data_IF_163143647538
#
_entry.id   IF_163143647538
#
_cell.length_a   1.000
_cell.length_b   1.000
_cell.length_c   1.000
_cell.angle_alpha   90.00
_cell.angle_beta   90.00
_cell.angle_gamma   90.00
#
_symmetry.space_group_name_H-M   'P 1'
#
loop_
_entity.id
_entity.type
_entity.pdbx_description
1 polymer ?
#
# COMPACT_ATOMS: atom_id res chain seq x y z
N UNK A 1 -75.80 0.14 36.59
CA UNK A 1 -74.33 0.70 36.15
C UNK A 1 -74.41 1.65 35.35
N UNK A 2 -73.89 3.38 35.45
CA UNK A 2 -73.83 3.81 34.52
C UNK A 2 -72.37 3.83 33.53
N UNK A 3 -73.16 4.18 32.46
CA UNK A 3 -71.62 4.31 31.37
C UNK A 3 -70.68 4.72 31.72
N UNK A 4 -70.73 5.52 32.53
CA UNK A 4 -69.41 6.29 33.04
C UNK A 4 -68.31 5.47 33.85
N UNK A 5 -69.22 5.10 34.88
CA UNK A 5 -68.72 3.63 35.47
C UNK A 5 -67.96 2.51 35.01
N UNK A 6 -68.79 2.38 33.58
CA UNK A 6 -68.14 1.11 32.74
C UNK A 6 -67.09 1.48 32.40
N UNK A 7 -66.91 3.21 31.60
CA UNK A 7 -65.99 3.58 30.81
C UNK A 7 -64.42 3.57 32.05
N UNK A 8 -64.51 3.65 32.97
CA UNK A 8 -63.65 4.02 34.17
C UNK A 8 -63.04 2.69 34.67
N UNK A 9 -63.94 1.27 34.60
CA UNK A 9 -63.93 0.21 35.01
C UNK A 9 -62.65 -0.07 33.75
N UNK A 10 -63.03 0.36 32.23
CA UNK A 10 -62.13 -0.53 31.42
C UNK A 10 -60.83 0.65 31.25
N UNK A 11 -60.92 1.48 31.49
CA UNK A 11 -59.52 2.57 31.63
C UNK A 11 -58.46 1.79 33.07
N UNK A 12 -59.53 1.34 33.86
CA UNK A 12 -58.38 0.58 34.90
C UNK A 12 -58.35 -0.76 34.94
N UNK A 13 -58.57 -1.58 33.72
CA UNK A 13 -58.03 -2.49 33.60
C UNK A 13 -56.70 -2.28 32.36
N UNK A 14 -56.26 -1.36 32.20
CA UNK A 14 -55.48 -0.63 30.77
C UNK A 14 -56.30 -0.82 29.62
N UNK A 15 -57.18 -0.87 29.38
CA UNK A 15 -58.04 -0.93 28.28
C UNK A 15 -57.92 0.36 27.68
N UNK A 16 -57.33 1.40 27.70
CA UNK A 16 -57.65 2.39 27.38
C UNK A 16 -57.97 3.59 25.90
N UNK A 17 -59.14 2.74 25.36
CA UNK A 17 -59.90 2.68 24.39
C UNK A 17 -60.97 3.73 24.80
N UNK A 18 -60.98 4.59 24.13
CA UNK A 18 -62.06 5.71 23.83
C UNK A 18 -63.32 4.61 23.61
N UNK A 19 -64.45 4.78 24.04
CA UNK A 19 -65.70 3.95 23.99
C UNK A 19 -66.63 5.43 23.96
N UNK A 20 -67.42 4.84 22.81
CA UNK A 20 -68.23 6.16 22.63
C UNK A 20 -69.54 5.88 23.93
N UNK A 21 -69.95 6.88 24.48
CA UNK A 21 -70.50 7.03 26.03
C UNK A 21 -71.95 6.51 25.36
N UNK A 22 -72.25 6.96 24.36
CA UNK A 22 -73.71 6.66 23.37
C UNK A 22 -73.75 5.51 23.28
N UNK A 23 -73.03 4.45 23.01
CA UNK A 23 -72.83 2.82 22.50
C UNK A 23 -72.55 2.41 23.34
N UNK A 24 -72.22 2.66 24.65
CA UNK A 24 -72.41 1.69 26.07
C UNK A 24 -73.63 2.06 26.70
N UNK A 25 -74.47 3.65 26.52
CA UNK A 25 -75.57 3.17 26.71
C UNK A 25 -76.69 2.57 26.11
N UNK A 26 -76.57 2.73 25.01
CA UNK A 26 -77.43 1.59 23.95
C UNK A 26 -77.47 0.08 24.40
N UNK A 27 -76.08 -0.26 24.93
CA UNK A 27 -75.98 -1.56 25.02
C UNK A 27 -76.73 -1.99 26.51
N UNK A 28 -76.62 -1.05 27.64
CA UNK A 28 -76.87 -0.77 28.72
C UNK A 28 -78.26 -0.89 28.84
N UNK A 29 -79.62 -0.17 27.88
CA UNK A 29 -80.86 -0.50 27.66
C UNK A 29 -81.32 -1.46 27.14
N UNK A 30 -80.09 -2.41 26.41
CA UNK A 30 -80.08 -3.78 25.29
C UNK A 30 -79.84 -5.18 26.52
N UNK A 31 -79.52 -4.57 27.79
CA UNK A 31 -79.37 -5.76 28.82
C UNK A 31 -78.09 -6.61 28.44
N UNK A 32 -76.95 -5.92 27.40
CA UNK A 32 -76.28 -6.68 26.53
C UNK A 32 -75.17 -6.19 27.50
N UNK A 33 -74.35 -6.32 28.51
CA UNK A 33 -73.09 -6.26 29.10
C UNK A 33 -71.78 -6.82 28.96
N UNK A 34 -71.64 -8.05 28.97
CA UNK A 34 -70.73 -8.86 28.65
C UNK A 34 -70.00 -8.89 27.99
N UNK A 35 -70.52 -8.55 26.79
CA UNK A 35 -69.63 -8.63 25.37
C UNK A 35 -68.96 -7.81 25.07
N UNK A 36 -69.13 -6.82 24.83
CA UNK A 36 -68.35 -5.51 24.85
C UNK A 36 -67.03 -5.37 25.28
N UNK A 37 -66.77 -5.52 26.65
CA UNK A 37 -65.21 -5.52 27.21
C UNK A 37 -64.61 -6.85 26.96
N UNK A 38 -64.82 -7.79 26.51
CA UNK A 38 -64.40 -8.96 25.71
C UNK A 38 -64.26 -8.27 24.43
N UNK A 39 -64.76 -7.88 23.31
CA UNK A 39 -64.06 -7.68 22.38
C UNK A 39 -63.98 -6.14 22.59
N UNK A 40 -63.44 -5.55 22.49
CA UNK A 40 -62.83 -4.21 22.79
C UNK A 40 -61.37 -5.01 23.58
N UNK A 41 -61.54 -5.86 24.40
CA UNK A 41 -59.97 -6.47 24.67
C UNK A 41 -59.29 -7.05 23.58
N UNK A 42 -60.35 -7.74 22.67
CA UNK A 42 -59.39 -8.47 21.54
C UNK A 42 -59.22 -7.54 20.44
N UNK A 43 -59.82 -6.08 20.25
CA UNK A 43 -59.62 -5.22 19.40
C UNK A 43 -58.19 -4.39 19.66
N UNK A 44 -58.26 -4.62 20.87
CA UNK A 44 -56.71 -3.71 21.75
C UNK A 44 -55.63 -4.47 21.88
N UNK A 45 -56.01 -5.77 21.84
CA UNK A 45 -54.44 -6.67 21.55
C UNK A 45 -54.23 -6.73 20.20
N UNK A 46 -55.56 -7.19 19.25
CA UNK A 46 -54.96 -7.04 17.55
C UNK A 46 -53.92 -5.61 17.56
N UNK A 47 -54.72 -4.17 17.82
CA UNK A 47 -53.80 -3.46 17.59
C UNK A 47 -52.75 -3.37 17.95
N UNK A 48 -52.30 -3.81 19.35
CA UNK A 48 -50.88 -3.66 20.15
C UNK A 48 -50.06 -4.84 18.89
N UNK A 49 -50.82 -5.57 18.81
CA UNK A 49 -49.87 -7.07 18.29
C UNK A 49 -49.51 -6.58 16.76
N UNK A 50 -50.60 -5.29 16.21
CA UNK A 50 -50.07 -4.60 14.97
C UNK A 50 -49.08 -3.68 14.95
N UNK A 51 -49.19 -2.90 16.02
CA UNK A 51 -47.64 -2.46 16.55
C UNK A 51 -46.65 -2.60 16.74
N UNK A 52 -46.67 -3.67 17.61
CA UNK A 52 -45.81 -4.38 17.16
C UNK A 52 -44.59 -5.18 16.39
N UNK A 53 -45.82 -5.59 15.55
CA UNK A 53 -45.53 -6.42 14.69
C UNK A 53 -44.67 -4.94 13.19
N UNK A 54 -45.35 -3.75 12.99
CA UNK A 54 -45.38 -2.64 12.34
C UNK A 54 -43.36 -2.36 13.30
N UNK A 55 -43.33 -2.35 14.52
CA UNK A 55 -41.78 -1.89 14.86
C UNK A 55 -41.44 -2.90 14.82
N UNK A 56 -41.35 -4.11 14.73
CA UNK A 56 -40.61 -5.56 14.55
C UNK A 56 -40.21 -5.23 13.15
N UNK A 57 -40.68 -5.00 12.06
CA UNK A 57 -40.53 -5.08 11.12
C UNK A 57 -39.50 -3.69 10.67
N UNK A 58 -39.71 -2.26 11.43
CA UNK A 58 -39.13 -1.21 11.27
C UNK A 58 -37.69 -1.31 11.56
N UNK A 59 -37.53 -2.45 13.17
CA UNK A 59 -35.87 -2.53 12.94
C UNK A 59 -34.91 -2.38 12.61
N UNK A 60 -35.26 -3.62 11.56
CA UNK A 60 -34.17 -4.19 10.59
C UNK A 60 -33.64 -2.42 9.92
N UNK A 61 -34.62 -1.48 9.88
CA UNK A 61 -34.60 -0.79 8.55
C UNK A 61 -34.29 0.67 9.71
N UNK A 62 -34.08 0.34 11.20
CA UNK A 62 -33.47 1.41 11.91
C UNK A 62 -31.84 0.74 12.68
N UNK A 63 -32.09 -0.05 12.20
CA UNK A 63 -30.49 -0.98 12.68
C UNK A 63 -29.59 -0.01 11.45
N UNK A 64 -28.53 0.67 11.99
CA UNK A 64 -27.28 1.22 11.77
C UNK A 64 -26.45 0.53 10.64
N UNK A 65 -26.42 0.57 9.20
CA UNK A 65 -25.86 -0.67 8.64
C UNK A 65 -24.66 -1.03 9.28
N UNK A 66 -23.78 -2.59 9.11
CA UNK A 66 -22.99 -2.67 10.02
C UNK A 66 -21.71 -1.67 9.13
N UNK A 67 -20.60 -1.38 10.22
CA UNK A 67 -19.50 -0.83 10.33
C UNK A 67 -18.92 -1.50 8.75
N UNK A 68 -18.82 -0.50 7.83
CA UNK A 68 -17.84 -0.91 6.23
C UNK A 68 -16.37 -2.05 6.55
N UNK A 69 -16.51 -2.70 7.99
CA UNK A 69 -14.86 -3.32 7.81
C UNK A 69 -14.64 -4.84 6.81
N UNK A 70 -15.54 -5.10 6.12
CA UNK A 70 -15.81 -6.06 5.40
C UNK A 70 -15.36 -5.59 3.90
N UNK A 71 -16.02 -4.73 3.56
CA UNK A 71 -15.32 -3.80 1.79
C UNK A 71 -13.75 -3.53 2.43
N UNK A 72 -13.51 -2.70 3.45
CA UNK A 72 -11.86 -2.41 3.75
C UNK A 72 -10.87 -3.55 3.79
N UNK A 73 -11.61 -4.34 4.42
CA UNK A 73 -10.78 -5.57 4.67
C UNK A 73 -10.28 -6.40 3.09
N UNK A 74 -11.54 -6.19 2.98
CA UNK A 74 -11.09 -7.00 1.09
C UNK A 74 -10.30 -5.83 0.06
N UNK A 75 -10.48 -4.45 0.51
CA UNK A 75 -9.37 -3.44 -0.35
C UNK A 75 -8.06 -3.68 0.54
N UNK A 76 -7.82 -3.65 1.50
CA UNK A 76 -6.70 -3.98 1.85
C UNK A 76 -5.96 -5.34 1.70
N UNK A 77 -6.95 -6.24 1.69
CA UNK A 77 -6.15 -7.48 0.96
C UNK A 77 -6.40 -7.82 -0.58
N UNK A 78 -6.81 -7.10 -1.44
CA UNK A 78 -6.42 -6.52 -3.03
C UNK A 78 -5.29 -5.82 -3.16
N UNK A 79 -5.00 -4.78 -2.12
CA UNK A 79 -3.65 -4.12 -2.25
C UNK A 79 -2.51 -4.85 -1.72
N UNK A 80 -2.42 -5.61 -0.94
CA UNK A 80 -1.76 -6.16 -0.43
C UNK A 80 -1.33 -7.47 -1.69
N UNK A 81 -1.92 -7.70 -2.51
CA UNK A 81 -1.76 -8.50 -3.88
C UNK A 81 -1.41 -7.93 -4.56
N UNK A 82 -1.52 -6.47 -4.70
CA UNK A 82 -1.22 -5.73 -6.02
C UNK A 82 0.37 -5.41 -5.32
N UNK A 83 0.84 -4.98 -4.04
CA UNK A 83 2.09 -4.42 -3.63
C UNK A 83 2.81 -6.15 -3.55
N UNK A 84 2.32 -7.33 -3.54
CA UNK A 84 3.57 -8.38 -3.46
C UNK A 84 3.68 -8.42 -5.20
N UNK A 85 2.40 -8.22 -5.81
CA UNK A 85 2.54 -8.66 -7.32
C UNK A 85 3.83 -7.60 -8.07
N UNK A 86 3.62 -5.98 -7.67
CA UNK A 86 4.57 -5.25 -7.86
C UNK A 86 6.20 -5.43 -7.55
N UNK A 87 6.48 -6.24 -5.88
CA UNK A 87 7.82 -6.56 -5.67
C UNK A 87 8.16 -7.47 -6.24
N UNK A 88 7.46 -8.70 -6.66
CA UNK A 88 7.65 -9.69 -7.27
C UNK A 88 8.30 -9.24 -9.16
N UNK A 89 7.39 -8.49 -9.54
CA UNK A 89 7.93 -7.88 -10.62
C UNK A 89 9.61 -7.05 -10.92
N UNK A 90 9.67 -5.78 -9.86
CA UNK A 90 10.88 -5.32 -9.78
C UNK A 90 11.62 -6.47 -9.13
N UNK A 91 11.91 -7.16 -8.64
CA UNK A 91 12.90 -8.51 -8.18
C UNK A 91 12.96 -9.10 -9.79
N UNK A 92 11.48 -9.51 -10.82
CA UNK A 92 12.53 -10.24 -11.76
C UNK A 92 12.79 -9.30 -13.34
N UNK A 93 13.01 -7.90 -13.22
CA UNK A 93 13.26 -6.94 -13.27
C UNK A 93 14.73 -6.46 -13.04
N UNK A 94 14.87 -6.56 -11.74
CA UNK A 94 16.35 -6.68 -11.42
C UNK A 94 17.17 -7.77 -11.75
N UNK A 95 16.51 -9.28 -11.40
CA UNK A 95 17.56 -10.50 -12.12
C UNK A 95 17.80 -10.36 -13.37
N UNK A 96 16.74 -9.83 -14.70
CA UNK A 96 17.15 -9.80 -16.26
C UNK A 96 18.36 -8.70 -15.93
N UNK A 97 18.10 -7.41 -15.79
CA UNK A 97 18.84 -6.36 -16.36
C UNK A 97 20.36 -6.57 -15.44
N UNK A 98 20.48 -7.32 -14.53
CA UNK A 98 21.86 -7.86 -13.74
C UNK A 98 22.51 -9.42 -15.06
N UNK A 99 21.44 -9.96 -15.41
CA UNK A 99 21.86 -11.36 -16.15
C UNK A 99 22.68 -10.37 -17.47
N UNK A 100 21.98 -8.92 -17.95
CA UNK A 100 22.62 -8.31 -19.30
C UNK A 100 23.45 -7.72 -18.88
N UNK A 101 24.38 -7.52 -17.66
CA UNK A 101 25.61 -6.49 -17.18
C UNK A 101 25.05 -5.26 -17.14
N UNK A 102 23.54 -4.65 -16.90
CA UNK A 102 23.03 -3.42 -16.87
C UNK A 102 22.42 -3.28 -15.80
N UNK A 103 23.05 -3.47 -14.74
CA UNK A 103 22.52 -3.42 -13.71
C UNK A 103 21.70 -1.57 -13.28
N UNK A 104 20.67 -1.66 -12.69
CA UNK A 104 20.50 -0.03 -11.86
C UNK A 104 20.49 0.02 -10.36
N UNK A 105 20.98 1.22 -10.20
CA UNK A 105 21.13 1.49 -8.72
C UNK A 105 20.03 0.41 -7.38
N UNK A 106 18.89 0.78 -7.50
CA UNK A 106 18.10 -0.18 -7.39
C UNK A 106 17.73 -1.16 -7.29
N UNK A 107 18.35 -1.70 -8.36
CA UNK A 107 18.35 -3.70 -8.94
C UNK A 107 19.49 -4.12 -7.45
N UNK A 108 20.34 -2.88 -7.42
CA UNK A 108 21.69 -3.81 -6.66
C UNK A 108 20.94 -3.77 -5.29
N UNK A 109 20.26 -2.76 -4.79
CA UNK A 109 19.35 -3.08 -3.03
C UNK A 109 18.44 -4.02 -3.52
N UNK A 110 17.78 -4.17 -4.62
CA UNK A 110 16.68 -5.41 -4.84
C UNK A 110 17.09 -7.01 -4.78
N UNK A 111 18.10 -7.16 -5.15
CA UNK A 111 18.85 -8.29 -5.61
C UNK A 111 19.35 -8.57 -4.46
N UNK A 112 20.37 -7.41 -3.34
CA UNK A 112 20.89 -7.67 -2.11
C UNK A 112 19.67 -8.01 -1.28
N UNK A 113 18.25 -7.35 -1.05
CA UNK A 113 17.76 -8.13 -0.57
C UNK A 113 17.30 -9.06 -0.64
N UNK A 114 16.86 -9.74 -1.43
CA UNK A 114 16.57 -10.77 -2.07
C UNK A 114 17.40 -11.98 -1.41
N UNK A 115 18.66 -11.88 -1.22
CA UNK A 115 19.82 -12.77 -0.97
C UNK A 115 20.60 -13.21 -2.17
N UNK A 116 20.38 -12.65 -3.21
CA UNK A 116 20.97 -13.48 -4.42
C UNK A 116 22.30 -12.76 -4.69
N UNK A 117 22.44 -11.64 -4.29
CA UNK A 117 23.98 -11.10 -4.34
C UNK A 117 24.06 -9.87 -3.11
N UNK A 118 25.13 -10.06 -2.67
CA UNK A 118 25.29 -8.93 -1.58
C UNK A 118 26.39 -7.70 -1.94
N UNK A 119 25.78 -6.65 -2.77
CA UNK A 119 26.53 -5.09 -3.46
C UNK A 119 24.85 -4.21 -2.93
N UNK A 120 24.79 -4.29 -2.08
CA UNK A 120 23.99 -3.54 -1.38
C UNK A 120 24.40 -1.89 -1.29
N UNK A 121 25.76 -1.82 -0.76
CA UNK A 121 26.69 -0.46 -0.65
C UNK A 121 27.26 -0.15 -1.88
N UNK A 122 26.93 -1.33 -2.58
CA UNK A 122 27.68 -0.90 -4.06
C UNK A 122 26.67 0.24 -4.84
N UNK A 123 25.07 -0.11 -4.73
CA UNK A 123 24.46 1.10 -5.28
C UNK A 123 24.56 2.55 -4.71
N UNK A 124 25.37 2.83 -3.45
CA UNK A 124 25.49 4.28 -3.80
C UNK A 124 27.12 4.95 -4.19
N UNK A 125 28.05 3.92 -4.52
CA UNK A 125 29.61 4.08 -4.72
C UNK A 125 29.46 4.70 -5.95
N UNK A 126 30.20 5.69 -6.03
CA UNK A 126 30.19 6.76 -7.37
C UNK A 126 29.10 7.08 -8.14
N UNK A 127 28.04 7.81 -7.08
CA UNK A 127 26.83 8.15 -7.59
C UNK A 127 27.12 9.28 -7.85
N UNK A 128 26.57 10.01 -8.81
CA UNK A 128 26.43 11.47 -9.08
C UNK A 128 24.69 11.89 -8.42
N UNK A 129 24.76 13.15 -7.61
CA UNK A 129 23.65 13.97 -7.07
C UNK A 129 22.42 13.25 -7.98
N UNK A 130 22.19 13.57 -8.81
CA UNK A 130 20.94 13.47 -9.77
C UNK A 130 20.84 11.43 -9.94
N UNK A 131 21.59 10.76 -9.95
CA UNK A 131 21.44 9.26 -9.93
C UNK A 131 20.80 8.99 -8.31
N UNK A 132 21.44 9.42 -7.10
CA UNK A 132 21.24 9.45 -5.99
C UNK A 132 19.65 10.16 -5.70
N UNK A 133 19.21 11.07 -5.93
CA UNK A 133 17.66 11.39 -6.12
C UNK A 133 16.98 10.66 -6.57
N UNK A 134 17.36 10.15 -7.75
CA UNK A 134 16.58 8.83 -8.27
C UNK A 134 16.34 7.80 -7.18
N UNK A 135 17.82 7.36 -7.25
CA UNK A 135 18.01 6.13 -6.66
C UNK A 135 17.08 6.62 -5.22
N UNK A 136 17.05 7.93 -4.34
CA UNK A 136 16.08 7.74 -3.11
C UNK A 136 14.71 7.95 -3.41
N UNK A 137 13.74 8.31 -4.30
CA UNK A 137 12.66 8.38 -5.25
C UNK A 137 12.58 6.84 -5.24
N UNK A 138 12.62 5.94 -6.12
CA UNK A 138 13.12 4.62 -6.19
C UNK A 138 13.40 3.44 -5.00
N UNK A 139 13.85 3.90 -3.72
CA UNK A 139 13.77 3.37 -2.66
C UNK A 139 12.65 4.00 -1.56
N UNK A 140 12.04 5.26 -2.11
CA UNK A 140 10.67 5.38 -1.32
C UNK A 140 9.89 4.62 -1.64
N UNK A 141 9.58 4.40 -2.47
CA UNK A 141 8.96 3.76 -3.46
C UNK A 141 8.59 2.12 -3.23
N UNK A 142 9.92 1.51 -3.18
CA UNK A 142 10.16 0.14 -3.03
C UNK A 142 9.35 -0.10 -1.12
N UNK A 143 10.14 1.30 -0.58
CA UNK A 143 9.50 1.10 1.08
C UNK A 143 8.03 0.85 1.30
N UNK A 144 7.85 1.70 0.41
CA UNK A 144 5.55 2.05 1.09
C UNK A 144 5.14 0.34 -0.02
N UNK A 145 5.87 -0.11 -0.97
CA UNK A 145 5.49 -1.57 -1.32
C UNK A 145 6.23 -2.63 -0.16
N UNK A 146 7.29 -2.41 0.19
CA UNK A 146 7.59 -3.67 1.26
C UNK A 146 8.09 -2.99 2.74
N UNK A 147 6.64 -3.08 3.40
CA UNK A 147 6.85 -3.02 4.96
C UNK A 147 7.24 -4.02 5.80
N UNK A 148 7.64 -4.94 5.27
CA UNK A 148 7.86 -6.40 5.84
C UNK A 148 9.70 -6.04 6.06
N UNK A 149 10.05 -5.37 5.05
CA UNK A 149 11.62 -5.00 5.72
C UNK A 149 11.88 -3.87 5.44
N UNK A 150 10.98 -3.44 6.49
CA UNK A 150 11.55 -1.71 6.69
C UNK A 150 13.03 -1.48 6.81
N UNK A 151 13.67 -2.15 8.28
CA UNK A 151 14.80 -1.69 8.71
C UNK A 151 16.34 -1.58 7.07
N UNK A 152 15.77 -2.44 6.39
CA UNK A 152 16.47 -2.25 4.99
C UNK A 152 16.48 -1.25 4.59
N UNK A 153 15.22 -0.98 3.87
CA UNK A 153 14.56 0.17 3.25
C UNK A 153 15.15 1.66 4.21
N UNK A 154 14.92 1.65 5.31
CA UNK A 154 15.28 2.92 6.49
C UNK A 154 16.68 2.91 6.19
N UNK A 155 17.78 1.97 6.22
CA UNK A 155 18.93 2.25 6.16
C UNK A 155 19.33 2.35 5.01
N UNK A 156 19.15 1.90 3.80
CA UNK A 156 19.45 2.36 2.58
C UNK A 156 18.99 4.12 2.62
N UNK A 157 17.93 4.35 2.76
CA UNK A 157 17.26 5.80 2.48
C UNK A 157 17.95 6.90 3.16
N UNK A 158 18.91 6.23 4.77
CA UNK A 158 20.12 6.72 5.27
C UNK A 158 21.04 7.22 5.11
N UNK A 159 21.36 6.27 3.85
CA UNK A 159 22.67 5.93 3.30
C UNK A 159 22.59 7.23 2.21
N UNK A 160 21.55 6.84 1.33
CA UNK A 160 20.86 7.88 0.28
C UNK A 160 21.28 9.10 0.88
N UNK A 161 20.28 9.85 1.55
CA UNK A 161 20.02 11.17 2.09
C UNK A 161 21.20 11.79 2.23
N UNK A 162 22.52 10.79 3.14
CA UNK A 162 23.35 11.33 3.57
C UNK A 162 24.73 11.25 2.47
N UNK A 163 24.60 10.32 1.41
CA UNK A 163 25.55 10.51 0.17
C UNK A 163 25.00 11.91 -0.31
N UNK A 164 23.75 12.05 -0.92
CA UNK A 164 23.20 13.39 -1.44
C UNK A 164 23.88 14.90 -1.34
N UNK A 165 23.97 14.66 0.34
CA UNK A 165 24.77 15.82 1.43
C UNK A 165 25.62 15.63 0.72
N UNK A 166 26.56 14.74 1.02
CA UNK A 166 28.08 15.03 0.92
C UNK A 166 28.56 15.02 -0.98
N UNK A 167 28.12 14.86 -1.81
CA UNK A 167 27.61 15.32 -3.23
C UNK A 167 27.30 16.55 -3.32
N UNK A 168 26.28 17.24 -2.66
CA UNK A 168 26.39 18.29 -2.74
C UNK A 168 27.59 19.21 -1.78
N UNK A 169 27.86 18.48 -1.30
CA UNK A 169 28.78 19.22 -0.16
C UNK A 169 30.15 19.79 -0.33
N UNK A 170 30.82 19.56 -1.74
CA UNK A 170 31.49 19.61 -1.94
C UNK A 170 31.62 21.21 -3.09
N UNK A 171 30.53 21.94 -2.64
CA UNK A 171 30.18 23.04 -3.47
C UNK A 171 29.46 24.01 -2.58
N UNK A 172 29.95 24.22 -1.51
CA UNK A 172 29.39 25.06 -0.36
C UNK A 172 28.38 25.33 0.93
N UNK A 173 29.46 24.42 1.68
CA UNK A 173 28.94 24.48 3.59
C UNK A 173 26.87 24.68 3.39
N UNK A 174 27.08 23.69 3.63
CA UNK A 174 25.27 23.11 3.98
C UNK A 174 25.67 23.03 5.62
N UNK A 175 24.91 23.68 6.39
CA UNK A 175 24.26 23.02 7.61
C UNK A 175 25.49 21.90 8.91
N UNK A 176 26.47 22.23 8.96
CA UNK A 176 27.47 21.29 9.25
C UNK A 176 28.18 22.42 10.66
N UNK A 177 26.97 22.52 11.82
CA UNK A 177 27.65 22.85 12.76
C UNK A 177 28.82 22.19 13.70
N UNK A 178 29.31 21.51 13.50
CA UNK A 178 30.04 20.81 13.35
C UNK A 178 31.68 21.46 12.77
N UNK A 179 32.69 21.97 13.23
CA UNK A 179 34.08 21.79 12.60
C UNK A 179 34.36 20.41 11.77
N UNK A 180 35.09 20.53 10.56
CA UNK A 180 35.02 20.02 9.52
C UNK A 180 36.10 18.45 10.72
N UNK A 181 37.25 19.16 11.29
CA UNK A 181 37.69 18.49 12.27
C UNK A 181 37.27 17.44 13.29
N UNK A 182 36.68 18.26 13.87
CA UNK A 182 35.83 17.21 15.11
C UNK A 182 34.58 16.70 14.31
N UNK A 183 34.19 16.96 13.34
CA UNK A 183 33.41 16.17 12.49
C UNK A 183 34.38 14.67 12.02
N UNK A 184 35.56 15.02 11.54
CA UNK A 184 36.52 13.89 11.33
C UNK A 184 36.84 12.77 12.87
N UNK A 185 36.88 13.36 13.66
CA UNK A 185 37.46 13.13 15.13
C UNK A 185 35.72 12.12 15.72
N UNK A 186 34.63 12.56 15.35
CA UNK A 186 33.81 12.02 15.96
C UNK A 186 33.41 10.75 14.70
N UNK A 187 33.53 10.87 13.99
CA UNK A 187 33.42 9.87 12.66
C UNK A 187 34.87 8.78 13.07
N UNK A 188 36.67 8.91 13.30
CA UNK A 188 37.49 7.86 13.52
C UNK A 188 36.72 7.41 14.90
N UNK A 189 35.88 7.94 15.73
CA UNK A 189 35.56 7.30 16.94
C UNK A 189 34.15 6.25 16.92
N UNK A 190 33.91 7.04 15.88
CA UNK A 190 32.06 5.75 14.78
C UNK A 190 32.67 4.63 14.21
N UNK A 191 33.63 5.21 13.38
CA UNK A 191 33.66 3.71 12.58
C UNK A 191 34.28 2.48 13.14
N UNK A 192 34.76 3.04 14.46
CA UNK A 192 35.72 1.78 15.03
C UNK A 192 34.29 0.80 16.09
N UNK A 193 32.97 1.54 16.41
CA UNK A 193 32.27 0.74 17.17
C UNK A 193 31.16 -0.22 16.18
N UNK A 194 30.96 -1.32 17.14
CA UNK A 194 29.85 -2.18 16.96
C UNK A 194 28.47 -1.38 16.62
N UNK A 195 27.54 -2.35 16.39
CA UNK A 195 26.10 -1.57 16.34
C UNK A 195 25.25 -0.97 17.78
N UNK A 196 26.22 -2.12 18.90
CA UNK A 196 25.42 -1.86 20.03
C UNK A 196 26.34 -1.16 21.21
N UNK A 197 27.31 -0.60 20.46
CA UNK A 197 27.86 0.51 21.10
C UNK A 197 27.60 1.47 20.69
N UNK A 198 27.10 1.36 18.99
CA UNK A 198 26.54 2.71 18.90
C UNK A 198 25.16 3.08 19.03
N UNK A 199 24.46 2.44 19.14
CA UNK A 199 23.05 2.09 19.79
C UNK A 199 23.56 3.04 20.78
N UNK A 200 23.76 2.61 21.85
CA UNK A 200 24.36 2.98 23.33
C UNK A 200 24.68 4.61 23.56
N UNK A 201 25.29 4.82 22.23
CA UNK A 201 26.14 6.18 22.01
C UNK A 201 24.75 7.35 21.54
N UNK A 202 24.31 6.30 20.79
CA UNK A 202 22.87 7.71 20.80
C UNK A 202 21.94 7.38 21.45
N UNK A 203 21.96 6.62 22.21
CA UNK A 203 20.67 6.79 23.84
C UNK A 203 21.55 7.67 24.53
N UNK A 204 22.96 7.92 24.70
CA UNK A 204 23.30 8.22 25.54
C UNK A 204 23.31 10.39 25.58
N UNK A 205 23.66 10.15 24.04
CA UNK A 205 23.94 11.36 23.39
C UNK A 205 21.86 12.18 23.48
N UNK A 206 20.73 11.16 23.46
CA UNK A 206 19.51 11.50 23.34
C UNK A 206 19.27 12.10 24.74
N UNK A 207 19.35 11.20 25.69
CA UNK A 207 19.58 11.33 26.93
C UNK A 207 19.77 12.83 27.27
N UNK A 208 20.99 12.98 26.74
CA UNK A 208 21.81 14.84 27.36
C UNK A 208 21.05 16.05 26.33
N UNK A 209 20.23 15.65 25.30
CA UNK A 209 19.78 16.43 24.44
C UNK A 209 18.37 16.64 25.58
N UNK A 210 17.54 15.90 25.80
CA UNK A 210 16.39 15.48 26.80
C UNK A 210 16.87 16.37 28.05
N UNK A 211 17.89 16.09 28.81
CA UNK A 211 18.15 17.14 29.79
C UNK A 211 17.96 18.39 29.83
N UNK A 212 18.47 19.18 28.42
CA UNK A 212 18.03 20.59 28.09
C UNK A 212 19.72 21.32 28.40
N UNK A 213 20.51 20.47 27.73
CA UNK A 213 21.87 20.90 27.03
C UNK A 213 21.57 21.70 25.81
N UNK A 214 21.34 23.20 25.96
CA UNK A 214 20.51 23.37 24.76
C UNK A 214 21.34 24.28 24.25
N UNK A 215 22.90 24.60 24.51
CA UNK A 215 23.74 25.34 23.75
C UNK A 215 24.57 24.93 22.91
N UNK A 216 24.73 23.51 22.99
CA UNK A 216 24.97 22.13 21.89
C UNK A 216 24.14 21.84 21.55
N UNK A 217 22.90 21.71 21.45
CA UNK A 217 21.66 20.24 20.77
C UNK A 217 21.89 20.44 19.40
N UNK A 218 22.42 21.61 18.67
CA UNK A 218 22.51 21.60 17.00
C UNK A 218 23.51 20.55 16.94
N UNK A 219 25.16 20.52 17.37
CA UNK A 219 25.91 20.01 17.31
C UNK A 219 26.02 18.35 17.54
N UNK A 220 24.79 18.05 18.53
CA UNK A 220 24.59 16.43 19.47
C UNK A 220 23.60 16.25 18.62
N UNK A 221 22.73 16.94 17.85
CA UNK A 221 21.71 16.54 16.79
C UNK A 221 22.89 16.10 15.24
N UNK A 222 23.98 16.99 14.98
CA UNK A 222 24.68 16.20 14.17
C UNK A 222 25.31 15.12 14.20
N UNK A 223 26.19 15.20 15.58
CA UNK A 223 26.90 14.11 15.70
C UNK A 223 25.75 12.31 16.20
N UNK A 224 24.92 12.62 16.62
CA UNK A 224 23.44 11.54 16.25
C UNK A 224 23.43 11.34 14.48
N UNK A 225 23.41 12.39 13.86
CA UNK A 225 23.07 11.82 12.39
C UNK A 225 24.37 11.72 11.91
N UNK A 226 25.43 11.58 12.27
CA UNK A 226 26.62 10.53 12.05
C UNK A 226 26.62 9.09 12.60
N UNK A 227 26.58 9.49 13.33
CA UNK A 227 25.71 8.02 14.20
C UNK A 227 24.84 6.77 13.47
N UNK A 228 24.02 7.06 12.84
CA UNK A 228 22.93 6.60 12.12
C UNK A 228 23.34 6.54 10.64
N UNK A 229 24.21 7.36 9.93
CA UNK A 229 24.71 7.08 8.89
C UNK A 229 25.59 5.66 8.93
N UNK A 230 26.50 5.99 10.17
CA UNK A 230 27.79 4.88 10.13
C UNK A 230 26.98 3.22 10.78
N UNK A 231 25.47 3.26 11.53
CA UNK A 231 24.95 2.25 12.01
C UNK A 231 24.23 1.58 10.50
N UNK A 232 23.88 2.11 9.66
CA UNK A 232 23.29 2.24 8.53
C UNK A 232 23.86 1.21 7.54
N UNK A 233 25.08 2.07 7.28
CA UNK A 233 26.22 1.50 6.47
C UNK A 233 26.63 0.17 7.33
N UNK A 234 26.57 -0.13 8.65
CA UNK A 234 27.31 -1.13 9.18
C UNK A 234 26.20 -2.49 8.93
N UNK A 235 24.83 -1.83 9.33
CA UNK A 235 23.65 -2.96 8.91
C UNK A 235 23.36 -3.56 7.93
N UNK A 236 23.64 -2.72 6.74
CA UNK A 236 24.26 -3.07 5.42
C UNK A 236 25.26 -4.04 5.44
N UNK A 237 26.62 -3.59 5.89
CA UNK A 237 27.65 -4.14 5.57
C UNK A 237 27.46 -5.88 6.07
N UNK A 238 27.00 -5.55 7.02
CA UNK A 238 26.74 -7.59 7.90
C UNK A 238 25.77 -7.85 7.35
N UNK A 239 24.60 -7.89 6.48
CA UNK A 239 23.80 -8.06 6.41
C UNK A 239 23.22 -8.70 4.50
N UNK A 240 23.93 -7.68 4.24
CA UNK A 240 23.25 -7.32 2.64
C UNK A 240 24.98 -6.86 1.65
N UNK A 241 25.98 -7.40 2.53
CA UNK A 241 27.15 -6.88 1.31
C UNK A 241 28.11 -7.82 1.83
N UNK A 242 28.77 -7.98 0.71
CA UNK A 242 29.99 -9.41 0.61
C UNK A 242 30.95 -8.74 -0.06
N UNK A 243 32.36 -9.23 -0.41
CA UNK A 243 33.38 -9.35 -1.18
C UNK A 243 33.53 -9.65 -2.84
N UNK A 244 31.90 -9.83 -2.73
CA UNK A 244 31.38 -9.53 -4.69
C UNK A 244 32.10 -8.60 -5.03
N UNK A 245 32.86 -8.96 -6.27
CA UNK A 245 33.63 -7.57 -6.80
C UNK A 245 32.16 -6.59 -7.37
N UNK A 246 32.09 -5.67 -7.18
CA UNK A 246 31.02 -4.37 -7.58
C UNK A 246 30.99 -4.73 -9.19
N UNK A 247 29.55 -4.75 -9.41
CA UNK A 247 29.44 -5.07 -10.93
C UNK A 247 29.85 -3.38 -11.64
N UNK A 248 30.60 -3.64 -12.81
CA UNK A 248 31.54 -2.53 -13.22
C UNK A 248 30.03 -1.69 -13.52
N UNK A 249 29.98 -0.33 -13.76
CA UNK A 249 29.37 0.54 -13.71
C UNK A 249 30.67 1.39 -15.02
N UNK A 250 31.11 0.83 -16.10
CA UNK A 250 31.83 0.92 -16.93
C UNK A 250 31.00 2.07 -17.94
N UNK A 251 31.61 3.90 -18.21
CA UNK A 251 30.72 4.79 -18.06
C UNK A 251 31.07 4.64 -19.76
N UNK A 252 30.03 3.90 -20.56
CA UNK A 252 29.97 3.98 -21.97
C UNK A 252 28.80 4.74 -22.75
N UNK A 253 28.83 5.89 -22.54
CA UNK A 253 28.25 6.86 -22.85
C UNK A 253 28.62 8.12 -23.82
N UNK A 254 29.04 7.58 -24.60
CA UNK A 254 29.77 8.32 -25.38
C UNK A 254 30.09 7.30 -26.83
N UNK A 255 29.46 7.30 -27.89
CA UNK A 255 28.74 8.46 -29.05
C UNK A 255 27.31 7.81 -29.65
N UNK A 256 26.35 8.14 -29.56
CA UNK A 256 25.60 7.89 -30.67
C UNK A 256 25.39 9.67 -31.75
N UNK A 257 26.48 9.40 -31.94
CA UNK A 257 26.62 10.52 -32.93
C UNK A 257 27.70 10.72 -34.17
N UNK A 258 27.10 9.51 -35.10
CA UNK A 258 27.52 9.95 -36.63
C UNK A 258 27.01 8.00 -36.76
N UNK A 259 25.82 7.32 -37.36
CA UNK A 259 25.27 6.70 -38.38
C UNK A 259 24.23 7.11 -39.05
N UNK A 260 24.47 8.22 -39.78
CA UNK A 260 23.50 8.18 -41.07
C UNK A 260 24.38 8.82 -41.87
N UNK A 261 24.31 8.00 -43.21
CA UNK A 261 24.25 7.59 -44.90
C UNK A 261 26.09 7.47 -44.92
N UNK A 262 26.06 5.93 -45.37
CA UNK A 262 26.54 5.85 -46.57
C UNK A 262 25.81 4.79 -47.65
N UNK A 263 24.95 5.51 -48.29
CA UNK A 263 24.34 5.20 -49.45
C UNK A 263 25.15 5.31 -50.73
N UNK A 264 25.95 4.65 -50.84
CA UNK A 264 26.31 4.06 -52.42
C UNK A 264 25.82 2.97 -53.32
N UNK A 265 25.62 2.95 -54.27
CA UNK A 265 25.23 2.17 -55.30
C UNK A 265 26.31 1.46 -55.84
N UNK A 266 26.17 0.02 -56.12
CA UNK A 266 26.52 -0.82 -56.71
C UNK A 266 25.51 -1.58 -57.43
N UNK A 267 25.26 -1.79 -58.22
CA UNK A 267 23.82 -2.63 -59.26
C UNK A 267 24.97 -3.95 -59.98
N UNK A 268 24.38 -4.66 -60.19
CA UNK A 268 24.45 -5.70 -60.75
C UNK A 268 24.92 -6.66 -60.06
N UNK A 269 25.12 -8.26 -60.45
CA UNK A 269 24.19 -9.28 -61.13
C UNK A 269 24.25 -10.93 -60.14
N UNK A 270 23.29 -11.14 -60.06
CA UNK A 270 23.67 -12.73 -59.83
C UNK A 270 22.92 -13.22 -58.56
N UNK A 271 21.59 -13.97 -59.89
CA UNK A 271 20.35 -14.72 -59.34
C UNK A 271 20.53 -15.98 -58.61
N UNK A 272 20.43 -16.31 -57.37
CA UNK A 272 20.07 -17.86 -57.16
C UNK A 272 19.07 -17.65 -56.00
N UNK A 273 17.46 -18.49 -56.82
CA UNK A 273 16.86 -18.54 -55.68
C UNK A 273 16.52 -19.18 -54.78
N UNK A 274 16.77 -18.92 -53.48
CA UNK A 274 16.28 -19.60 -52.51
C UNK A 274 14.61 -20.19 -51.91
N UNK A 275 15.24 -21.77 -52.04
CA UNK A 275 14.53 -22.62 -51.80
C UNK A 275 13.01 -22.53 -50.19
N UNK A 276 11.98 -22.20 -50.72
CA UNK A 276 10.59 -22.57 -48.88
C UNK A 276 11.13 -23.64 -48.66
N UNK A 277 11.76 -23.50 -47.65
CA UNK A 277 11.49 -24.51 -46.33
C UNK A 277 10.06 -25.24 -46.51
N UNK A 278 9.61 -26.47 -46.61
CA UNK A 278 8.28 -27.12 -46.54
C UNK A 278 8.20 -27.49 -45.32
N UNK A 279 7.26 -26.92 -44.60
CA UNK A 279 6.39 -27.57 -43.39
C UNK A 279 5.89 -29.05 -44.02
N UNK A 280 5.80 -29.88 -42.75
CA UNK A 280 5.33 -31.49 -43.41
C UNK A 280 3.64 -30.72 -43.48
N UNK A 281 2.69 -31.27 -45.03
CA UNK A 281 1.34 -31.05 -44.56
C UNK A 281 0.69 -32.86 -43.99
N UNK A 282 -0.20 -32.79 -43.31
CA UNK A 282 -1.31 -33.86 -42.33
C UNK A 282 -1.58 -35.48 -43.08
N UNK A 283 -1.29 -36.27 -42.37
CA UNK A 283 -1.93 -37.27 -42.48
C UNK A 283 -3.51 -37.24 -41.62
N UNK A 284 -5.05 -37.35 -42.09
CA UNK A 284 -6.32 -37.08 -41.92
C UNK A 284 -6.60 -38.22 -41.14
N UNK A 285 -7.02 -38.56 -40.42
CA UNK A 285 -7.95 -39.32 -39.37
C UNK A 285 -9.02 -39.15 -38.39
N UNK A 286 -9.81 -38.99 -38.79
CA UNK A 286 -11.18 -38.29 -37.94
C UNK A 286 -11.35 -38.51 -36.60
N UNK A 287 -11.93 -37.64 -35.83
CA UNK A 287 -12.47 -37.30 -34.54
C UNK A 287 -13.17 -36.09 -34.72
N UNK A 288 -14.49 -35.65 -34.73
CA UNK A 288 -15.39 -35.12 -33.79
C UNK A 288 -15.07 -33.23 -33.39
N UNK A 289 -15.36 -32.27 -34.19
CA UNK A 289 -15.92 -31.12 -33.81
C UNK A 289 -15.61 -29.87 -32.32
N UNK A 290 -14.87 -29.20 -32.35
CA UNK A 290 -15.04 -27.96 -32.18
C UNK A 290 -14.23 -26.69 -32.73
N UNK A 291 -15.48 -25.99 -33.63
CA UNK A 291 -14.55 -24.76 -33.63
C UNK A 291 -14.10 -23.59 -33.52
N UNK A 292 -13.05 -23.50 -32.95
CA UNK A 292 -12.81 -22.15 -32.28
C UNK A 292 -12.98 -20.77 -33.01
N UNK A 293 -14.04 -20.14 -33.04
CA UNK A 293 -15.00 -19.23 -33.29
C UNK A 293 -13.92 -17.63 -32.46
N UNK A 294 -13.03 -17.02 -33.24
CA UNK A 294 -12.90 -15.80 -32.89
C UNK A 294 -13.41 -15.22 -32.44
N UNK A 295 -13.30 -14.28 -31.06
CA UNK A 295 -13.96 -12.90 -30.33
C UNK A 295 -14.61 -12.09 -31.34
N UNK A 296 -15.78 -11.87 -31.59
CA UNK A 296 -16.30 -10.55 -32.47
C UNK A 296 -15.99 -9.72 -31.42
N UNK A 297 -15.36 -8.43 -31.34
CA UNK A 297 -15.36 -6.80 -30.75
C UNK A 297 -16.64 -7.02 -31.09
N UNK A 298 -17.13 -6.39 -29.41
CA UNK A 298 -18.19 -5.47 -29.24
C UNK A 298 -17.65 -4.27 -29.32
N UNK A 299 -18.51 -3.42 -30.77
CA UNK A 299 -18.32 -2.10 -30.38
C UNK A 299 -19.53 -1.27 -29.79
N UNK A 300 -19.01 -0.46 -28.29
CA UNK A 300 -20.09 0.75 -27.99
C UNK A 300 -21.45 0.82 -27.60
N UNK A 301 -21.52 0.99 -26.29
CA UNK A 301 -22.46 2.25 -26.34
C UNK A 301 -22.10 3.48 -25.62
N UNK A 302 -21.57 4.39 -25.63
CA UNK A 302 -21.89 5.92 -25.34
C UNK A 302 -23.29 6.60 -24.94
N UNK A 303 -23.54 6.51 -23.37
CA UNK A 303 -24.60 7.15 -22.41
C UNK A 303 -24.26 8.28 -22.20
N UNK A 304 -24.42 9.43 -23.18
CA UNK A 304 -24.32 10.36 -22.80
C UNK A 304 -25.62 10.83 -21.44
N UNK A 305 -25.71 11.79 -20.90
CA UNK A 305 -26.53 12.26 -19.98
C UNK A 305 -25.84 13.79 -20.40
N UNK A 306 -27.08 14.69 -20.56
CA UNK A 306 -27.29 16.27 -20.60
C UNK A 306 -28.32 16.66 -19.06
#
# INVERSE_FOLDING_TARGET
PSAAAVSERLAARGLGAFVWRKKLDRGLSRGVLPGIVRSERRRCLARRKEADGVKASAAPRRASPPPPVAPALARAEEEAKEAAFLLEQSRRRAGIRFAEGRPRRIDMLVESLAGARRCALAAFRRASAEELKELGEEIRAQADLDTANGPFWEATKVLCDAEILKTAGSAGRSGVYLHSEVAADVMSVVEGKNLEELDAMQQTIAVRMAAGESKIGDQLQEVIGLIRVEMAKKFLAQNYSGDDAPPSFDDDYKTDAKRENHIADTDEEGSEPLRPVALPATQTTQAAGQEWMKPKYVARARTGYE
#
